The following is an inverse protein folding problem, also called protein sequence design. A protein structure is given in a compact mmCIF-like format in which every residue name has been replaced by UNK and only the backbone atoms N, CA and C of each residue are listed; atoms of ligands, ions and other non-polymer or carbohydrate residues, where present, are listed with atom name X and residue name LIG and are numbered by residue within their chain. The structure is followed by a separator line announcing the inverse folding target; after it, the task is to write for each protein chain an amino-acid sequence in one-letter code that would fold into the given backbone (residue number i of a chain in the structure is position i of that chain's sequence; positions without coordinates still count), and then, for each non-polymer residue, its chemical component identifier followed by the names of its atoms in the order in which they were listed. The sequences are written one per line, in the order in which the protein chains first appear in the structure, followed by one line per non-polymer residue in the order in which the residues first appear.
data_IF_808155118063
#
_entry.id   IF_808155118063
#
_cell.length_a   1.000
_cell.length_b   1.000
_cell.length_c   1.000
_cell.angle_alpha   90.00
_cell.angle_beta   90.00
_cell.angle_gamma   90.00
#
_symmetry.space_group_name_H-M   'P 1'
#
loop_
_entity.id
_entity.type
_entity.pdbx_description
1 polymer ?
#
# COMPACT_ATOMS: atom_id res chain seq x y z
N UNK A 1 -5.09 5.21 -8.04
CA UNK A 1 -4.10 5.52 -7.46
C UNK A 1 -4.23 4.71 -6.24
N UNK A 2 -2.95 4.91 -5.37
CA UNK A 2 -2.68 3.91 -4.12
C UNK A 2 -1.78 4.87 -3.20
N UNK A 3 -2.07 4.76 -2.14
CA UNK A 3 -1.32 5.67 -0.46
C UNK A 3 -0.77 4.24 0.24
N UNK A 4 0.11 5.17 0.17
CA UNK A 4 0.90 4.21 1.57
C UNK A 4 1.22 5.28 2.43
N UNK A 5 0.73 5.64 4.37
CA UNK A 5 1.10 6.22 5.10
C UNK A 5 1.77 5.18 5.78
N UNK A 6 2.79 5.72 6.45
CA UNK A 6 3.85 5.25 7.30
C UNK A 6 3.83 6.57 8.79
N UNK A 7 3.32 5.84 10.08
CA UNK A 7 3.33 6.86 10.73
C UNK A 7 4.78 6.21 11.86
N UNK A 8 5.68 6.92 12.08
CA UNK A 8 6.78 6.98 12.87
C UNK A 8 6.60 7.63 14.37
N UNK A 9 6.17 7.15 15.38
CA UNK A 9 5.76 7.63 16.59
C UNK A 9 7.32 7.79 17.18
N UNK A 10 7.72 8.66 18.24
CA UNK A 10 8.94 9.16 18.95
C UNK A 10 9.78 7.54 19.20
N UNK A 11 10.80 7.58 18.85
CA UNK A 11 12.06 7.14 18.87
C UNK A 11 11.69 5.23 19.85
N UNK A 12 10.84 5.42 20.55
CA UNK A 12 10.83 4.37 21.14
C UNK A 12 9.51 3.49 20.93
N UNK A 13 8.53 4.48 20.02
CA UNK A 13 7.07 3.67 19.92
C UNK A 13 7.10 3.66 18.47
N UNK A 14 6.00 1.93 18.62
CA UNK A 14 5.63 1.05 17.35
C UNK A 14 5.21 2.03 16.39
N UNK A 15 5.75 1.81 15.30
CA UNK A 15 5.46 2.20 14.05
C UNK A 15 4.06 1.46 13.49
N UNK A 16 3.23 2.39 13.21
CA UNK A 16 1.93 1.93 12.19
C UNK A 16 2.25 2.08 10.68
N UNK A 17 1.43 1.59 9.89
CA UNK A 17 1.51 2.12 8.80
C UNK A 17 0.22 1.57 8.38
N UNK A 18 -0.41 2.22 7.22
CA UNK A 18 -1.62 2.03 6.24
C UNK A 18 -1.48 1.94 4.96
N UNK A 19 -1.84 1.10 3.88
CA UNK A 19 -1.86 1.17 2.85
C UNK A 19 -3.57 1.20 2.46
N UNK A 20 -3.60 1.75 1.39
CA UNK A 20 -5.06 2.15 0.71
C UNK A 20 -4.86 1.96 -1.01
N UNK A 21 -5.57 1.16 -1.19
CA UNK A 21 -5.92 1.47 -3.11
C UNK A 21 -6.69 1.57 -3.41
N UNK A 22 -7.07 2.30 -4.45
CA UNK A 22 -8.40 2.83 -5.10
C UNK A 22 -8.85 1.37 -5.88
N UNK A 23 -8.41 0.60 -5.74
CA UNK A 23 -8.80 -1.19 -6.10
C UNK A 23 -9.59 -1.71 -5.42
N UNK A 24 -9.65 -1.33 -3.62
CA UNK A 24 -10.46 -1.98 -3.11
C UNK A 24 -9.77 -2.63 -1.76
N UNK A 25 -8.46 -2.51 -1.95
CA UNK A 25 -7.20 -3.04 -0.78
C UNK A 25 -7.25 -1.55 0.29
N UNK A 26 -7.84 -2.68 1.31
CA UNK A 26 -7.05 -2.16 2.57
C UNK A 26 -6.48 -2.75 3.70
N UNK A 27 -5.28 -2.13 4.16
CA UNK A 27 -4.05 -3.09 4.97
C UNK A 27 -3.11 -2.10 6.41
N UNK A 28 -3.35 -2.52 7.03
CA UNK A 28 -2.82 -1.99 8.28
C UNK A 28 -1.89 -2.63 9.18
N UNK A 29 -0.37 -2.48 9.42
CA UNK A 29 0.38 -3.16 10.01
C UNK A 29 0.63 -1.91 11.54
N UNK A 30 0.89 -3.04 12.80
CA UNK A 30 1.49 -2.34 13.47
C UNK A 30 2.88 -2.72 13.96
N UNK A 31 4.13 -2.58 14.36
CA UNK A 31 5.17 -2.88 14.27
C UNK A 31 6.28 -2.80 13.53
N UNK A 32 7.66 -2.67 13.63
CA UNK A 32 8.99 -2.72 12.95
C UNK A 32 8.75 -3.20 11.48
N UNK A 33 8.55 -4.93 12.04
CA UNK A 33 8.35 -5.97 11.17
C UNK A 33 7.36 -6.11 10.10
N UNK A 34 5.98 -5.69 10.38
CA UNK A 34 4.85 -5.95 9.82
C UNK A 34 4.73 -4.39 9.16
N UNK A 35 4.98 -3.25 9.07
CA UNK A 35 5.26 -2.20 9.04
C UNK A 35 5.94 -2.31 7.12
N UNK A 36 7.27 -3.19 7.61
CA UNK A 36 8.10 -3.12 6.44
C UNK A 36 7.31 -4.32 5.85
N UNK A 37 6.92 -5.29 5.78
CA UNK A 37 6.15 -6.63 5.01
C UNK A 37 5.18 -5.65 4.40
N UNK A 38 4.21 -4.86 5.01
CA UNK A 38 3.18 -3.65 4.60
C UNK A 38 4.15 -3.21 3.06
N UNK A 39 4.89 -2.25 3.10
CA UNK A 39 5.70 -1.51 2.38
C UNK A 39 5.99 -2.08 1.36
N UNK A 40 6.70 -3.13 1.22
CA UNK A 40 6.76 -4.30 0.27
C UNK A 40 5.89 -4.92 -0.35
N UNK A 41 4.67 -5.75 0.56
CA UNK A 41 3.26 -6.08 -0.17
C UNK A 41 2.40 -4.69 -1.16
N UNK A 42 2.52 -3.56 -0.53
CA UNK A 42 1.71 -2.37 -1.01
C UNK A 42 3.07 -2.26 -2.69
N UNK A 43 3.92 -2.52 -2.33
CA UNK A 43 5.22 -2.08 -3.79
C UNK A 43 4.69 -3.08 -4.85
N UNK A 44 4.58 -4.64 -4.32
CA UNK A 44 4.13 -5.62 -4.99
C UNK A 44 3.01 -5.31 -5.62
N UNK A 45 2.01 -5.48 -4.87
CA UNK A 45 0.56 -4.48 -5.12
C UNK A 45 0.21 -3.59 -5.95
N UNK A 46 1.19 -2.73 -5.93
CA UNK A 46 1.42 -1.63 -6.73
C UNK A 46 1.62 -2.27 -8.43
N UNK A 47 2.54 -2.86 -8.42
CA UNK A 47 2.43 -3.90 -9.92
C UNK A 47 1.70 -4.90 -10.64
N UNK A 48 1.12 -5.41 -9.53
CA UNK A 48 -0.05 -6.40 -10.06
C UNK A 48 -1.33 -5.74 -10.17
N UNK A 49 -1.38 -4.37 -9.41
CA UNK A 49 -2.77 -3.90 -9.00
C UNK A 49 -3.48 -3.60 -10.41
N UNK A 50 -4.92 -4.26 -10.66
CA UNK A 50 -5.60 -4.32 -11.64
C UNK A 50 -6.20 -2.68 -12.33
N UNK A 51 -6.12 -1.91 -11.44
CA UNK A 51 -6.74 -0.47 -12.05
C UNK A 51 -5.41 0.24 -12.31
N UNK A 52 -3.98 -0.33 -12.33
CA UNK A 52 -2.83 0.15 -12.94
C UNK A 52 -3.04 -0.70 -14.23
N UNK A 53 -2.91 -1.97 -14.29
CA UNK A 53 -2.71 -2.85 -15.31
C UNK A 53 -3.73 -2.37 -16.43
N UNK A 54 -5.02 -2.11 -15.95
CA UNK A 54 -6.30 -2.10 -16.71
C UNK A 54 -6.01 -0.27 -17.50
N UNK A 55 -5.04 -0.14 -17.30
CA UNK A 55 -5.02 1.56 -17.44
C UNK A 55 -4.25 1.32 -18.94
N UNK A 56 -3.69 0.66 -19.08
CA UNK A 56 -2.91 0.20 -20.89
C UNK A 56 -4.08 -0.91 -21.80
N UNK A 57 -5.60 -0.75 -20.64
CA UNK A 57 -6.85 -2.07 -21.82
C UNK A 57 -8.04 -0.65 -21.40
N UNK A 58 -8.09 0.29 -21.42
CA UNK A 58 -8.96 1.21 -22.03
C UNK A 58 -8.37 1.92 -23.57
N UNK A 59 -8.67 1.32 -24.49
CA UNK A 59 -9.46 1.51 -25.57
C UNK A 59 -10.73 1.72 -25.77
N UNK A 60 -11.69 2.83 -26.79
CA UNK A 60 -12.73 2.67 -26.79
C UNK A 60 -13.77 3.08 -25.49
N UNK A 61 -14.71 3.80 -25.63
CA UNK A 61 -15.83 4.76 -26.87
C UNK A 61 -15.71 5.95 -26.63
#
# INVERSE_FOLDING_TARGET
MAWLTVRMPAKHATPTAASWCACGREARAVGHAKVLALIEDHTAHRDLCPLRTNTEGRAAA
#
